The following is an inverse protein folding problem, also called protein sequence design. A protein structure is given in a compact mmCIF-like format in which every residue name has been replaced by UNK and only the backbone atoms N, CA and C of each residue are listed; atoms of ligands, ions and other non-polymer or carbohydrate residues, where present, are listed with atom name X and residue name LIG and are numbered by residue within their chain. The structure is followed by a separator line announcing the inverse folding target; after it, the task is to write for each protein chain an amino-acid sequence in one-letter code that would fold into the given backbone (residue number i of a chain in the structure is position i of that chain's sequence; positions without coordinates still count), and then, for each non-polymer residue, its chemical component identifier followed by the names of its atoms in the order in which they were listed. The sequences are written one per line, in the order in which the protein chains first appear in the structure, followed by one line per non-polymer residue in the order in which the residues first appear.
data_IF_881899720936
#
_entry.id   IF_881899720936
#
_cell.length_a   1.000
_cell.length_b   1.000
_cell.length_c   1.000
_cell.angle_alpha   90.00
_cell.angle_beta   90.00
_cell.angle_gamma   90.00
#
_symmetry.space_group_name_H-M   'P 1'
#
loop_
_entity.id
_entity.type
_entity.pdbx_description
1 polymer ?
#
# COMPACT_ATOMS: atom_id res chain seq x y z
N UNK A 1 0.09 10.94 -25.31
CA UNK A 1 -0.81 11.18 -23.86
C UNK A 1 0.07 9.71 -23.30
N UNK A 2 1.31 10.05 -22.29
CA UNK A 2 2.03 9.05 -21.64
C UNK A 2 1.39 8.55 -20.23
N UNK A 3 1.10 7.09 -20.27
CA UNK A 3 0.47 6.21 -19.29
C UNK A 3 1.23 5.42 -18.37
N UNK A 4 1.13 5.70 -16.34
CA UNK A 4 1.91 4.73 -16.56
C UNK A 4 0.65 3.69 -15.68
N UNK A 5 0.49 2.08 -15.93
CA UNK A 5 -0.55 1.32 -14.56
C UNK A 5 0.28 0.72 -13.55
N UNK A 6 -0.45 1.20 -12.56
CA UNK A 6 -0.03 0.22 -11.25
C UNK A 6 -1.16 -1.04 -10.61
N UNK A 7 -0.59 -1.37 -9.65
CA UNK A 7 -1.41 -2.48 -8.63
C UNK A 7 -2.16 -1.03 -7.82
N UNK A 8 -3.28 -1.81 -7.15
CA UNK A 8 -4.38 -0.72 -6.29
C UNK A 8 -3.17 -0.24 -5.36
N UNK A 9 -4.44 0.94 -5.25
CA UNK A 9 -3.72 2.42 -5.01
C UNK A 9 -4.66 3.04 -3.61
N UNK A 10 -3.93 2.91 -2.40
CA UNK A 10 -4.55 3.34 -0.78
C UNK A 10 -3.74 4.25 -0.51
N UNK A 11 -3.89 5.36 -1.04
CA UNK A 11 -3.94 6.57 -0.39
C UNK A 11 -2.32 6.95 -0.18
N UNK A 12 -1.54 5.63 -1.41
CA UNK A 12 -0.03 6.29 -1.16
C UNK A 12 0.52 7.49 -1.62
N UNK A 13 1.20 7.89 -1.24
CA UNK A 13 2.00 9.77 -1.83
C UNK A 13 2.95 9.36 -2.82
N UNK A 14 3.45 8.07 -2.90
CA UNK A 14 4.55 7.34 -3.40
C UNK A 14 4.57 6.38 -4.41
N UNK A 15 4.40 6.10 -5.89
CA UNK A 15 4.49 4.96 -5.99
C UNK A 15 5.73 3.83 -5.78
N UNK A 16 6.01 2.93 -5.60
CA UNK A 16 7.21 2.42 -5.50
C UNK A 16 7.41 1.06 -6.92
N UNK A 17 8.34 1.03 -7.32
CA UNK A 17 9.00 0.31 -8.46
C UNK A 17 8.39 -0.90 -8.27
N UNK A 18 8.22 -2.11 -6.61
CA UNK A 18 7.19 -3.26 -7.47
C UNK A 18 5.63 -3.09 -7.49
N UNK A 19 5.03 -1.90 -7.34
CA UNK A 19 3.79 -1.81 -7.41
C UNK A 19 3.60 -1.24 -9.28
N UNK A 20 4.22 -0.95 -10.13
CA UNK A 20 4.59 -0.30 -11.59
C UNK A 20 4.36 -1.73 -11.88
N UNK A 21 3.27 -1.84 -12.49
CA UNK A 21 2.77 -2.59 -14.45
C UNK A 21 3.20 -2.70 -14.83
N UNK A 22 2.96 -1.49 -15.96
CA UNK A 22 3.27 -0.81 -17.30
C UNK A 22 4.02 1.22 -17.47
N UNK A 23 5.14 1.11 -17.82
CA UNK A 23 5.30 2.50 -17.96
C UNK A 23 5.54 2.78 -19.17
N UNK A 24 5.24 3.53 -20.39
CA UNK A 24 4.78 4.04 -21.67
C UNK A 24 6.55 4.30 -22.02
N UNK A 25 6.65 3.58 -23.33
CA UNK A 25 7.74 3.58 -24.28
C UNK A 25 8.16 5.41 -24.35
N UNK A 26 9.55 5.55 -24.16
CA UNK A 26 10.64 6.57 -24.11
C UNK A 26 10.63 7.91 -22.88
N UNK A 27 9.89 6.93 -22.05
CA UNK A 27 9.88 8.07 -20.49
C UNK A 27 11.24 8.46 -19.55
N UNK A 28 11.54 8.88 -19.48
CA UNK A 28 12.99 9.37 -18.75
C UNK A 28 12.63 10.46 -17.33
N UNK A 29 13.40 9.91 -16.66
CA UNK A 29 13.81 10.57 -15.44
C UNK A 29 13.32 12.35 -15.43
N UNK A 30 12.56 12.30 -14.49
CA UNK A 30 11.80 14.00 -14.65
C UNK A 30 10.64 13.99 -15.14
N UNK A 31 10.13 13.19 -16.42
CA UNK A 31 8.93 13.29 -17.05
C UNK A 31 7.91 13.44 -16.13
N UNK A 32 6.71 14.15 -16.68
CA UNK A 32 5.28 13.76 -16.06
C UNK A 32 4.81 12.96 -16.94
N UNK A 33 3.55 11.74 -15.59
CA UNK A 33 2.93 10.48 -16.40
C UNK A 33 1.49 10.79 -15.59
N UNK A 34 0.98 10.35 -16.52
CA UNK A 34 -0.86 10.23 -16.26
C UNK A 34 -0.76 8.38 -15.24
N UNK A 35 -1.02 8.53 -14.03
CA UNK A 35 -1.15 7.56 -13.12
C UNK A 35 -2.27 6.86 -13.42
N UNK A 36 -2.35 5.42 -14.36
CA UNK A 36 -3.67 4.41 -14.02
C UNK A 36 -3.76 3.62 -13.02
N UNK A 37 -4.82 2.55 -12.60
CA UNK A 37 -5.45 1.73 -11.76
C UNK A 37 -5.63 0.59 -12.90
N UNK A 38 -5.31 -0.34 -13.10
CA UNK A 38 -6.24 -1.25 -14.20
C UNK A 38 -6.89 -2.00 -13.16
N UNK A 39 -8.57 -2.10 -13.25
CA UNK A 39 -9.52 -2.61 -12.43
C UNK A 39 -9.93 -4.02 -12.86
N UNK A 40 -9.18 -4.70 -13.88
CA UNK A 40 -9.39 -5.86 -14.61
C UNK A 40 -8.41 -6.84 -14.19
N UNK A 41 -6.93 -6.25 -13.60
CA UNK A 41 -5.74 -7.77 -13.81
C UNK A 41 -5.45 -7.66 -14.91
N UNK A 42 -5.26 -7.16 -16.45
CA UNK A 42 -5.05 -7.92 -17.66
C UNK A 42 -3.97 -6.76 -18.07
N UNK A 43 -2.87 -5.89 -17.36
CA UNK A 43 -2.20 -5.31 -17.64
C UNK A 43 -1.16 -6.02 -17.26
N UNK A 44 -0.29 -7.00 -18.32
CA UNK A 44 1.11 -7.43 -18.10
C UNK A 44 2.06 -6.65 -17.61
N UNK A 45 3.26 -6.83 -16.24
CA UNK A 45 4.30 -6.19 -15.85
C UNK A 45 5.31 -6.09 -17.26
N UNK A 46 5.66 -5.33 -17.15
CA UNK A 46 6.49 -5.01 -18.60
C UNK A 46 6.03 -4.70 -20.16
N UNK A 47 4.42 -4.48 -19.79
CA UNK A 47 3.77 -3.95 -21.04
C UNK A 47 4.37 -2.91 -21.26
N UNK A 48 4.50 -2.83 -22.74
CA UNK A 48 5.13 -1.60 -23.56
C UNK A 48 4.25 -0.42 -24.52
N UNK A 49 3.43 -1.30 -24.87
CA UNK A 49 2.14 -0.54 -25.61
C UNK A 49 0.81 0.19 -24.37
N UNK A 50 0.51 1.09 -25.01
CA UNK A 50 -0.43 1.88 -24.56
C UNK A 50 -1.63 0.39 -24.09
N UNK A 51 -2.20 0.72 -22.49
CA UNK A 51 -2.82 -0.10 -22.48
C UNK A 51 -4.18 0.12 -22.50
N UNK A 52 -5.12 -0.74 -23.50
CA UNK A 52 -6.68 -0.48 -23.92
C UNK A 52 -7.28 -0.66 -22.78
N UNK A 53 -7.23 -1.80 -21.70
CA UNK A 53 -8.00 -2.15 -20.80
C UNK A 53 -8.70 -1.25 -20.03
N UNK A 54 -10.03 -1.73 -19.49
CA UNK A 54 -10.63 -1.14 -18.68
C UNK A 54 -9.49 -0.27 -17.06
N UNK A 55 -9.22 0.71 -17.12
CA UNK A 55 -8.51 1.75 -16.41
C UNK A 55 -8.85 2.81 -15.74
N UNK A 56 -8.22 3.12 -14.09
CA UNK A 56 -9.20 4.60 -13.68
C UNK A 56 -7.93 5.22 -13.70
N UNK A 57 -8.48 6.53 -13.81
CA UNK A 57 -7.31 7.46 -13.54
C UNK A 57 -7.16 7.81 -12.41
N UNK A 58 -5.69 7.81 -11.44
CA UNK A 58 -5.82 8.45 -10.26
C UNK A 58 -4.95 9.49 -9.69
N UNK A 59 -4.45 10.22 -10.96
CA UNK A 59 -3.26 11.57 -10.61
C UNK A 59 -2.00 11.48 -11.95
N UNK A 60 -1.50 11.92 -11.33
CA UNK A 60 -0.17 12.36 -12.17
C UNK A 60 1.31 12.32 -11.03
N UNK A 61 2.30 12.36 -12.00
CA UNK A 61 3.61 12.38 -11.26
C UNK A 61 5.14 12.85 -11.59
N UNK A 62 6.05 12.59 -11.35
CA UNK A 62 7.45 12.32 -12.03
C UNK A 62 7.91 11.41 -11.76
N UNK A 63 8.60 11.09 -13.13
CA UNK A 63 9.07 9.63 -12.93
C UNK A 63 10.49 9.89 -12.38
N UNK A 64 11.10 8.62 -11.88
CA UNK A 64 12.52 8.65 -10.46
C UNK A 64 12.69 7.83 -11.14
N UNK A 65 12.55 6.50 -11.80
CA UNK A 65 13.44 5.78 -12.06
C UNK A 65 12.86 5.44 -13.77
N UNK A 66 13.84 4.76 -14.53
CA UNK A 66 13.64 4.98 -15.90
C UNK A 66 13.37 3.56 -16.26
N UNK A 67 12.43 3.22 -17.39
CA UNK A 67 11.67 1.91 -17.78
C UNK A 67 12.61 0.45 -17.95
N UNK A 68 13.89 0.97 -18.42
CA UNK A 68 15.11 -0.23 -18.41
C UNK A 68 15.46 -0.71 -17.31
N UNK A 69 15.60 0.18 -16.09
CA UNK A 69 16.17 -0.45 -14.76
C UNK A 69 14.82 -1.00 -14.08
N UNK A 70 13.59 -0.49 -14.49
CA UNK A 70 12.58 -0.97 -13.63
C UNK A 70 11.78 -2.13 -14.19
N UNK A 71 12.01 -2.36 -15.29
CA UNK A 71 11.59 -3.54 -16.14
C UNK A 71 13.01 -4.67 -16.26
N UNK A 72 14.52 -4.58 -15.65
CA UNK A 72 15.07 -5.24 -15.65
C UNK A 72 15.28 -6.90 -15.66
N UNK A 73 15.99 -7.82 -16.43
CA UNK A 73 15.44 -9.35 -15.96
C UNK A 73 15.82 -9.44 -14.38
N UNK A 74 15.11 -10.13 -13.62
CA UNK A 74 15.15 -10.36 -12.31
C UNK A 74 16.22 -9.42 -11.41
N UNK A 75 15.45 -8.17 -11.27
CA UNK A 75 15.97 -6.95 -10.33
C UNK A 75 14.83 -6.90 -9.89
N UNK A 76 14.59 -7.17 -8.46
CA UNK A 76 13.97 -7.01 -7.44
C UNK A 76 14.25 -5.45 -6.94
N UNK A 77 13.52 -4.56 -7.24
CA UNK A 77 13.92 -3.05 -7.22
C UNK A 77 12.64 -2.42 -6.21
N UNK A 78 13.90 -2.27 -5.44
CA UNK A 78 13.06 -1.21 -4.07
C UNK A 78 13.31 0.50 -4.22
N UNK A 79 12.33 1.12 -4.34
CA UNK A 79 12.88 2.43 -4.51
C UNK A 79 11.79 3.14 -5.16
N UNK A 80 11.45 4.54 -4.97
CA UNK A 80 10.30 5.65 -5.82
C UNK A 80 10.34 5.61 -7.25
N UNK A 81 9.60 4.40 -7.74
CA UNK A 81 9.34 4.48 -9.35
C UNK A 81 8.57 6.14 -9.62
N UNK A 82 7.61 6.84 -8.87
CA UNK A 82 7.16 7.79 -9.16
C UNK A 82 6.62 8.42 -8.20
N UNK A 83 7.07 10.14 -7.92
CA UNK A 83 6.72 10.91 -6.81
C UNK A 83 5.33 11.53 -7.91
N UNK A 84 4.01 11.19 -6.59
CA UNK A 84 3.27 11.48 -7.15
C UNK A 84 3.20 13.51 -6.80
N UNK A 85 2.49 13.80 -7.55
CA UNK A 85 2.49 15.60 -7.61
C UNK A 85 0.70 16.06 -7.26
N UNK A 86 0.43 14.70 -7.68
CA UNK A 86 -1.55 15.30 -7.97
C UNK A 86 -2.14 13.70 -7.89
N UNK A 87 -3.18 13.82 -6.96
CA UNK A 87 -3.85 12.99 -6.60
C UNK A 87 -5.49 13.44 -6.80
N UNK A 88 -6.07 12.37 -7.20
CA UNK A 88 -7.98 12.05 -7.21
C UNK A 88 -8.41 12.47 -5.45
N UNK A 89 -7.61 11.17 -5.04
CA UNK A 89 -7.83 11.12 -3.73
C UNK A 89 -7.66 12.39 -2.95
N UNK A 90 -8.21 12.98 -1.92
CA UNK A 90 -7.66 14.18 -0.70
C UNK A 90 -7.32 13.51 0.69
N UNK A 91 -7.31 12.15 0.24
CA UNK A 91 -6.56 11.21 1.62
C UNK A 91 -5.35 11.83 2.06
N UNK A 92 -5.14 12.12 3.48
CA UNK A 92 -3.28 12.68 3.64
C UNK A 92 -3.17 11.72 3.58
N UNK A 93 -1.68 11.94 3.56
CA UNK A 93 -0.70 10.84 3.96
C UNK A 93 -0.32 10.83 5.33
N UNK A 94 -0.40 9.90 5.90
CA UNK A 94 -0.11 9.69 8.10
C UNK A 94 1.04 9.21 7.81
N UNK A 95 2.44 9.22 7.90
CA UNK A 95 3.62 8.50 8.51
C UNK A 95 3.24 9.07 10.37
N UNK A 96 2.99 7.42 10.62
CA UNK A 96 3.18 7.06 12.32
C UNK A 96 4.60 6.58 12.36
N UNK A 97 5.44 7.20 13.63
CA UNK A 97 6.56 6.78 14.23
C UNK A 97 5.93 6.02 14.83
N UNK A 98 7.08 4.80 14.58
CA UNK A 98 6.85 3.21 14.81
C UNK A 98 6.32 3.49 17.05
N UNK A 99 7.23 3.92 17.48
CA UNK A 99 6.55 4.00 18.87
C UNK A 99 5.15 5.14 19.21
N UNK A 100 4.40 5.71 18.57
CA UNK A 100 3.35 6.83 18.31
C UNK A 100 2.08 6.04 17.95
N UNK A 101 2.06 5.26 17.48
CA UNK A 101 1.13 4.22 17.54
C UNK A 101 0.58 3.36 16.20
N UNK A 102 -0.32 3.06 15.87
CA UNK A 102 -0.58 2.20 14.46
C UNK A 102 -2.00 2.68 13.68
N UNK A 103 -1.45 3.02 12.42
CA UNK A 103 -2.70 3.21 11.18
C UNK A 103 -3.92 2.15 11.32
N UNK A 104 -5.66 2.13 12.08
CA UNK A 104 -6.43 1.24 12.48
C UNK A 104 -7.61 1.63 12.10
N UNK A 105 -8.01 1.37 11.18
CA UNK A 105 -9.65 0.98 10.74
C UNK A 105 -10.24 1.48 12.09
N UNK A 106 -11.38 2.47 11.92
CA UNK A 106 -12.51 2.18 13.23
C UNK A 106 -13.19 1.44 13.61
N UNK A 107 -13.62 0.59 12.29
CA UNK A 107 -14.31 -1.05 13.08
C UNK A 107 -13.65 -2.09 13.55
N UNK A 108 -12.05 -1.97 13.49
CA UNK A 108 -11.15 -2.65 13.92
C UNK A 108 -10.78 -2.01 15.24
N UNK A 109 -10.70 -0.67 15.46
CA UNK A 109 -10.78 -0.41 17.03
C UNK A 109 -11.97 -0.80 17.63
N UNK A 110 -13.01 -0.74 17.13
CA UNK A 110 -14.04 -0.99 17.95
C UNK A 110 -14.32 -2.11 18.17
N UNK A 111 -13.87 -3.28 17.18
CA UNK A 111 -13.99 -4.90 17.53
C UNK A 111 -12.82 -4.95 18.84
N UNK A 112 -11.89 -4.57 19.20
CA UNK A 112 -11.33 -4.39 19.74
C UNK A 112 -11.47 -4.26 21.66
N UNK A 113 -11.94 -3.04 21.77
CA UNK A 113 -13.10 -2.47 22.43
C UNK A 113 -14.59 -2.91 23.07
N UNK A 114 -15.09 -3.43 21.97
CA UNK A 114 -16.22 -4.93 22.32
C UNK A 114 -16.28 -6.10 22.76
N UNK A 115 -14.65 -6.33 22.77
CA UNK A 115 -14.13 -7.74 23.57
C UNK A 115 -13.99 -7.75 24.78
N UNK A 116 -14.05 -5.96 25.08
CA UNK A 116 -13.72 -5.64 26.83
C UNK A 116 -12.67 -6.88 27.70
N UNK A 117 -11.91 -6.86 26.85
CA UNK A 117 -10.30 -7.65 27.74
C UNK A 117 -9.87 -7.23 28.63
N UNK A 118 -9.89 -7.68 29.88
CA UNK A 118 -9.28 -7.33 31.22
C UNK A 118 -7.88 -7.97 31.86
N UNK A 119 -7.08 -7.50 32.55
CA UNK A 119 -5.57 -7.51 32.73
C UNK A 119 -5.63 -8.89 33.41
N UNK A 120 -6.54 -9.33 33.86
CA UNK A 120 -6.96 -11.21 34.19
C UNK A 120 -7.15 -11.79 33.26
N UNK A 121 -7.20 -11.34 31.69
CA UNK A 121 -7.72 -12.00 30.63
C UNK A 121 -6.82 -13.28 29.94
N UNK A 122 -7.41 -14.23 29.82
CA UNK A 122 -6.66 -14.80 28.78
C UNK A 122 -7.59 -14.78 27.18
N UNK A 123 -6.85 -14.18 26.29
CA UNK A 123 -7.68 -14.03 24.93
C UNK A 123 -6.88 -15.04 23.56
N UNK A 124 -7.72 -15.06 22.95
CA UNK A 124 -7.10 -16.02 21.57
C UNK A 124 -7.45 -15.20 20.61
N UNK A 125 -6.40 -14.81 20.12
CA UNK A 125 -6.45 -14.25 18.61
C UNK A 125 -6.12 -15.07 17.82
N UNK A 126 -7.06 -15.74 16.60
CA UNK A 126 -6.77 -17.06 15.64
C UNK A 126 -6.34 -16.64 14.33
N UNK A 127 -6.52 -15.55 14.17
CA UNK A 127 -5.84 -14.96 12.79
C UNK A 127 -5.45 -13.63 12.65
N UNK A 128 -4.23 -13.63 13.53
CA UNK A 128 -3.41 -12.67 14.08
C UNK A 128 -2.66 -11.81 13.08
N UNK A 129 -2.12 -12.01 11.77
CA UNK A 129 -1.31 -11.34 10.96
C UNK A 129 -2.26 -10.41 10.29
N UNK A 130 -1.84 -8.79 10.34
CA UNK A 130 -0.36 -8.40 10.83
C UNK A 130 0.35 -8.09 11.96
N UNK A 131 -1.10 -8.30 12.85
CA UNK A 131 -0.78 -8.18 14.72
C UNK A 131 -1.70 -7.00 15.08
N UNK A 132 -2.24 -6.19 14.45
CA UNK A 132 -2.87 -4.51 14.50
C UNK A 132 -3.45 -4.75 16.07
N UNK A 133 -4.50 -5.92 15.46
CA UNK A 133 -5.77 -6.33 16.83
C UNK A 133 -5.02 -6.66 18.08
N UNK A 134 -4.05 -7.71 18.12
CA UNK A 134 -3.38 -8.14 18.89
C UNK A 134 -2.84 -7.09 19.77
N UNK A 135 -1.94 -6.22 19.51
CA UNK A 135 -0.94 -5.57 19.87
C UNK A 135 -2.53 -4.54 20.76
N UNK A 136 -3.26 -3.93 20.08
CA UNK A 136 -4.41 -3.40 20.42
C UNK A 136 -5.39 -3.96 21.90
N UNK A 137 -5.56 -5.04 21.59
CA UNK A 137 -6.23 -5.57 23.14
C UNK A 137 -4.74 -5.72 23.99
N UNK A 138 -3.44 -6.47 23.72
CA UNK A 138 -2.68 -5.76 25.12
C UNK A 138 -2.30 -4.83 24.85
N UNK A 139 -2.54 -3.76 24.29
CA UNK A 139 -2.44 -2.83 25.03
C UNK A 139 -4.13 -2.09 26.07
N UNK A 140 -5.04 -2.32 25.59
CA UNK A 140 -5.95 -2.93 26.46
C UNK A 140 -6.44 -3.46 27.66
N UNK A 141 -5.58 -4.29 27.77
CA UNK A 141 -4.95 -4.98 28.67
C UNK A 141 -3.85 -4.58 29.74
N UNK A 142 -3.39 -3.35 29.15
CA UNK A 142 -2.23 -3.01 29.56
C UNK A 142 -0.84 -3.60 29.95
N UNK A 143 -0.96 -4.57 28.68
CA UNK A 143 0.61 -5.76 28.45
C UNK A 143 0.18 -6.81 30.30
N UNK A 144 -1.13 -6.78 30.56
CA UNK A 144 -1.12 -7.68 32.02
C UNK A 144 -1.90 -8.60 31.40
N UNK A 145 -1.84 -9.80 31.89
CA UNK A 145 -2.75 -11.08 31.14
C UNK A 145 -2.14 -11.85 30.10
N UNK A 146 -2.61 -12.58 29.57
CA UNK A 146 -2.47 -13.07 28.35
C UNK A 146 -2.77 -13.30 26.86
N UNK A 147 -2.20 -13.11 26.03
CA UNK A 147 -2.44 -12.66 24.41
C UNK A 147 -2.04 -13.98 23.19
N UNK A 148 -2.79 -14.85 22.67
CA UNK A 148 -2.45 -16.06 22.47
C UNK A 148 -2.93 -15.65 21.00
N UNK A 149 -1.84 -15.64 19.99
CA UNK A 149 -1.74 -15.04 18.44
C UNK A 149 -1.28 -15.77 17.92
N UNK A 150 -2.27 -16.47 16.77
CA UNK A 150 -1.83 -17.57 15.64
C UNK A 150 -2.19 -17.16 14.59
N UNK A 151 -1.44 -17.40 13.33
CA UNK A 151 -1.70 -17.09 12.29
C UNK A 151 -1.17 -18.45 11.60
N UNK A 152 -1.77 -18.47 9.94
CA UNK A 152 -1.19 -19.57 9.37
C UNK A 152 0.72 -19.75 8.42
#
# INVERSE_FOLDING_TARGET
MMCLVVTLFYGVLTIFAPGVLSLTANLCEGDIVDIFVDLKGKCRRGYIRKFCGDKFYIGHGIVKINRNTLFANNAKINGIAIEVTYRISNVPSITVQPDSGLLQNLPSIVCSYTLEPNCDSEVLDMCASPGNKTTHIAMLMKNMGRVIALDK
#
